data_IF_476830848005
#
_entry.id   IF_476830848005
#
_cell.length_a   1.000
_cell.length_b   1.000
_cell.length_c   1.000
_cell.angle_alpha   90.00
_cell.angle_beta   90.00
_cell.angle_gamma   90.00
#
_symmetry.space_group_name_H-M   'P 1'
#
loop_
_entity.id
_entity.type
_entity.pdbx_description
1 polymer ?
#
# COMPACT_ATOMS: atom_id res chain seq x y z
N UNK A 1 29.02 -7.85 11.08
CA UNK A 1 27.27 -8.34 10.77
C UNK A 1 26.60 -7.17 10.56
N UNK A 2 26.43 -7.13 9.14
CA UNK A 2 25.51 -5.88 8.57
C UNK A 2 24.60 -5.74 9.14
N UNK A 3 23.72 -4.67 10.23
CA UNK A 3 22.23 -4.89 11.03
C UNK A 3 21.34 -3.82 10.19
N UNK A 4 22.07 -3.23 8.79
CA UNK A 4 20.91 -2.18 8.22
C UNK A 4 19.67 -2.98 7.33
N UNK A 5 20.05 -3.67 7.40
CA UNK A 5 18.54 -5.01 7.08
C UNK A 5 17.67 -4.75 7.92
N UNK A 6 17.90 -5.16 9.09
CA UNK A 6 17.06 -5.41 10.04
C UNK A 6 16.52 -4.10 10.42
N UNK A 7 17.26 -2.95 11.18
CA UNK A 7 16.54 -1.75 10.92
C UNK A 7 15.99 -1.35 9.93
N UNK A 8 16.24 -1.97 8.91
CA UNK A 8 15.19 -1.09 7.58
C UNK A 8 13.15 -2.04 7.51
N UNK A 9 13.85 -3.26 7.76
CA UNK A 9 12.98 -3.71 7.88
C UNK A 9 11.51 -3.83 9.47
N UNK A 10 12.28 -3.60 10.48
CA UNK A 10 12.07 -2.82 11.57
C UNK A 10 10.90 -1.54 11.52
N UNK A 11 11.58 -0.53 10.82
CA UNK A 11 11.50 1.04 10.29
C UNK A 11 10.09 0.27 9.20
N UNK A 12 10.19 -0.50 8.33
CA UNK A 12 8.97 -0.73 7.81
C UNK A 12 8.11 -0.86 7.82
N UNK A 13 8.05 -2.19 9.07
CA UNK A 13 6.85 -3.00 8.97
C UNK A 13 6.24 -2.08 10.35
N UNK A 14 6.99 -1.40 11.31
CA UNK A 14 6.13 -0.18 12.41
C UNK A 14 5.56 0.84 11.29
N UNK A 15 5.70 1.62 10.57
CA UNK A 15 5.16 2.36 9.60
C UNK A 15 3.96 1.54 9.09
N UNK A 16 4.16 0.24 8.11
CA UNK A 16 2.85 0.06 7.56
C UNK A 16 2.14 -0.49 8.41
N UNK A 17 2.13 -0.88 9.75
CA UNK A 17 1.55 -1.41 10.55
C UNK A 17 0.49 -0.56 11.20
N UNK A 18 1.40 0.88 11.22
CA UNK A 18 0.64 2.19 11.80
C UNK A 18 -0.58 2.70 10.83
N UNK A 19 -0.03 2.52 9.86
CA UNK A 19 -1.02 3.15 8.63
C UNK A 19 -2.03 2.38 8.23
N UNK A 20 -1.76 0.78 8.50
CA UNK A 20 -2.91 -0.09 8.08
C UNK A 20 -3.96 -0.04 9.39
N UNK A 21 -3.54 0.59 10.67
CA UNK A 21 -4.53 0.62 11.50
C UNK A 21 -5.10 1.83 11.44
N UNK A 22 -4.39 3.27 10.76
CA UNK A 22 -5.30 3.83 10.78
C UNK A 22 -6.25 4.08 9.45
N UNK A 23 -5.86 3.49 8.38
CA UNK A 23 -6.70 3.31 6.88
C UNK A 23 -7.35 1.90 6.88
N UNK A 24 -7.03 1.25 6.80
CA UNK A 24 -7.53 -0.22 7.21
C UNK A 24 -8.18 -0.43 8.60
N UNK A 25 -8.27 -0.01 9.92
CA UNK A 25 -9.88 -0.22 10.90
C UNK A 25 -11.05 0.48 10.25
N UNK A 26 -10.62 2.06 10.10
CA UNK A 26 -12.03 2.93 9.40
C UNK A 26 -12.71 2.27 8.43
N UNK A 27 -11.87 1.25 7.54
CA UNK A 27 -12.59 0.45 6.39
C UNK A 27 -13.10 -0.49 6.49
N UNK A 28 -12.39 -1.37 7.29
CA UNK A 28 -12.98 -2.60 7.86
C UNK A 28 -14.46 -2.04 8.46
N UNK A 29 -14.31 -1.31 9.44
CA UNK A 29 -15.36 -1.27 10.43
C UNK A 29 -16.52 -0.50 9.64
N UNK A 30 -16.21 0.56 8.77
CA UNK A 30 -17.30 0.88 7.75
C UNK A 30 -17.75 -0.51 6.84
N UNK A 31 -17.27 -1.23 6.16
CA UNK A 31 -17.37 -2.41 5.67
C UNK A 31 -18.84 -3.51 6.43
N UNK A 32 -18.10 -3.75 7.48
CA UNK A 32 -18.19 -4.01 8.41
C UNK A 32 -20.38 -3.51 9.10
N UNK A 33 -20.36 -2.45 9.24
CA UNK A 33 -21.01 -1.78 9.85
C UNK A 33 -22.36 -0.81 8.92
N UNK A 34 -21.78 -0.27 7.86
CA UNK A 34 -22.62 0.15 7.02
C UNK A 34 -23.10 -0.56 5.79
N UNK A 35 -24.17 -0.15 5.42
CA UNK A 35 -24.52 -0.62 3.88
C UNK A 35 -25.01 0.88 2.91
N UNK A 36 -23.91 1.00 2.11
CA UNK A 36 -24.07 2.20 1.17
C UNK A 36 -23.84 1.18 -0.46
N UNK A 37 -24.09 2.51 -1.25
CA UNK A 37 -23.88 1.83 -2.49
C UNK A 37 -22.51 2.03 -3.31
N UNK A 38 -22.32 0.97 -3.46
CA UNK A 38 -20.69 0.48 -3.74
C UNK A 38 -20.00 -0.38 -2.65
N UNK A 39 -20.64 -0.77 -1.36
CA UNK A 39 -20.29 -1.58 -0.57
C UNK A 39 -19.53 -2.56 -1.42
N UNK A 40 -20.12 -3.85 -2.08
CA UNK A 40 -19.18 -4.70 -2.81
C UNK A 40 -18.17 -4.46 -3.50
N UNK A 41 -17.90 -2.86 -4.40
CA UNK A 41 -17.34 -3.16 -4.88
C UNK A 41 -16.04 -2.50 -4.40
N UNK A 42 -16.06 -1.69 -2.77
CA UNK A 42 -15.33 -1.57 -2.03
C UNK A 42 -14.37 -2.65 -1.41
N UNK A 43 -15.51 -4.05 -1.35
CA UNK A 43 -14.79 -5.15 -0.65
C UNK A 43 -14.28 -6.13 -1.17
N UNK A 44 -14.60 -6.07 -2.80
CA UNK A 44 -13.98 -7.14 -3.50
C UNK A 44 -12.70 -6.29 -3.82
N UNK A 45 -12.54 -4.94 -3.70
CA UNK A 45 -10.91 -4.07 -3.95
C UNK A 45 -10.05 -4.58 -2.69
N UNK A 46 -10.56 -4.80 -1.38
CA UNK A 46 -9.95 -5.14 -0.47
C UNK A 46 -9.34 -5.86 -0.65
N UNK A 47 -10.22 -7.07 -1.07
CA UNK A 47 -10.13 -8.83 -1.29
C UNK A 47 -8.99 -8.84 -2.67
N UNK A 48 -8.87 -8.25 -3.42
CA UNK A 48 -8.49 -8.70 -4.43
C UNK A 48 -7.12 -8.85 -4.80
N UNK A 49 -6.29 -7.90 -3.20
CA UNK A 49 -4.61 -8.40 -3.03
C UNK A 49 -4.49 -9.56 -2.98
N UNK A 50 -5.37 -10.18 -1.40
CA UNK A 50 -5.19 -11.66 -1.40
C UNK A 50 -5.46 -12.69 -2.45
N UNK A 51 -6.37 -12.43 -3.21
CA UNK A 51 -6.42 -13.77 -4.32
C UNK A 51 -5.28 -13.36 -5.67
N UNK A 52 -4.76 -11.89 -5.86
CA UNK A 52 -3.77 -12.06 -6.92
C UNK A 52 -2.09 -12.65 -6.76
N UNK A 53 -1.37 -13.13 -6.90
CA UNK A 53 -0.40 -13.12 -7.34
C UNK A 53 1.01 -11.96 -6.57
N UNK A 54 1.78 -12.53 -5.70
CA UNK A 54 2.77 -11.50 -4.91
C UNK A 54 3.33 -11.21 -5.96
N UNK A 55 3.90 -11.42 -7.14
CA UNK A 55 4.55 -11.10 -8.74
C UNK A 55 3.57 -10.06 -8.71
N UNK A 56 2.17 -10.38 -9.51
CA UNK A 56 1.20 -9.40 -10.34
C UNK A 56 1.34 -8.30 -8.83
N UNK A 57 0.89 -8.37 -7.92
CA UNK A 57 0.22 -7.59 -7.19
C UNK A 57 2.08 -6.07 -6.93
N UNK A 58 2.75 -6.71 -6.97
CA UNK A 58 4.28 -5.58 -6.90
C UNK A 58 4.30 -5.09 -8.97
N UNK A 59 3.92 -5.65 -9.57
CA UNK A 59 4.21 -4.94 -10.91
C UNK A 59 3.05 -3.94 -10.75
N UNK A 60 1.60 -4.50 -10.46
CA UNK A 60 0.35 -3.19 -10.40
C UNK A 60 1.02 -2.35 -9.39
N UNK A 61 1.70 -2.34 -7.95
CA UNK A 61 1.80 -1.46 -7.05
C UNK A 61 3.20 -0.75 -7.98
N UNK A 62 3.94 -0.87 -8.49
CA UNK A 62 4.90 -0.44 -9.62
C UNK A 62 4.65 0.44 -10.74
N UNK A 63 3.66 0.04 -11.67
CA UNK A 63 2.48 0.96 -12.65
C UNK A 63 1.62 1.89 -11.81
N UNK A 64 1.38 1.95 -10.62
CA UNK A 64 0.97 3.11 -9.90
C UNK A 64 1.83 4.30 -9.14
N UNK A 65 2.51 3.54 -8.47
CA UNK A 65 3.78 4.30 -7.65
C UNK A 65 5.21 4.16 -8.43
N UNK A 66 4.94 3.90 -9.22
CA UNK A 66 6.36 4.67 -10.62
C UNK A 66 6.50 5.48 -11.20
N UNK A 67 7.85 5.63 -11.32
CA UNK A 67 7.53 7.21 -12.27
C UNK A 67 7.10 7.93 -12.99
N UNK A 68 6.48 6.50 -14.19
CA UNK A 68 5.55 7.08 -14.96
C UNK A 68 3.91 6.56 -14.80
N UNK A 69 3.55 5.96 -13.25
CA UNK A 69 2.29 5.80 -13.32
C UNK A 69 1.39 6.97 -12.34
N UNK A 70 0.52 7.36 -12.77
CA UNK A 70 -0.43 8.07 -12.28
C UNK A 70 -0.10 9.22 -10.64
N UNK A 71 -0.09 7.90 -9.83
CA UNK A 71 0.34 8.24 -8.45
C UNK A 71 1.85 8.98 -8.54
N UNK A 72 2.55 8.09 -8.71
CA UNK A 72 4.38 8.57 -8.85
C UNK A 72 4.47 9.81 -9.67
N UNK A 73 3.78 9.89 -11.03
CA UNK A 73 3.90 11.13 -11.95
C UNK A 73 2.98 12.58 -11.44
N UNK A 74 1.98 12.19 -10.10
CA UNK A 74 1.33 13.50 -9.43
C UNK A 74 2.40 13.63 -8.34
N UNK A 75 3.20 12.72 -7.90
CA UNK A 75 3.83 12.99 -6.51
C UNK A 75 5.10 13.42 -7.39
N UNK A 76 5.89 13.44 -8.06
CA UNK A 76 6.99 13.46 -9.35
C UNK A 76 6.51 15.23 -9.53
N UNK A 77 5.77 15.73 -9.69
CA UNK A 77 5.48 17.69 -10.03
C UNK A 77 5.57 18.24 -8.57
N UNK A 78 5.78 17.68 -7.48
CA UNK A 78 6.49 17.73 -6.34
C UNK A 78 7.90 17.55 -6.00
N UNK A 79 8.19 16.99 -6.84
CA UNK A 79 9.66 16.50 -6.16
C UNK A 79 9.93 15.25 -5.70
N UNK A 80 8.86 14.72 -5.54
CA UNK A 80 8.88 13.06 -4.68
C UNK A 80 9.01 12.10 -5.30
N UNK A 81 9.85 11.50 -5.14
CA UNK A 81 10.40 9.85 -5.75
C UNK A 81 9.69 8.74 -5.18
N UNK A 82 8.86 7.69 -5.16
CA UNK A 82 8.15 6.78 -4.08
C UNK A 82 9.35 5.75 -4.85
N UNK A 83 8.92 5.48 -6.24
CA UNK A 83 9.99 4.42 -6.83
C UNK A 83 11.46 4.08 -6.00
N UNK A 84 11.54 2.58 -5.62
CA UNK A 84 12.83 2.00 -5.03
C UNK A 84 12.99 2.65 -3.75
N UNK A 85 12.73 3.17 -2.73
CA UNK A 85 12.62 3.85 -1.75
C UNK A 85 12.04 2.92 -0.36
N UNK A 86 12.44 3.59 0.52
CA UNK A 86 11.72 2.12 1.68
C UNK A 86 10.39 2.92 2.08
N UNK A 87 10.01 4.12 1.36
CA UNK A 87 8.39 4.95 1.45
C UNK A 87 7.82 3.76 0.85
N UNK A 88 7.93 3.01 -0.56
CA UNK A 88 7.56 2.49 -1.71
C UNK A 88 7.40 1.04 -0.56
N UNK A 89 8.31 0.24 0.26
CA UNK A 89 8.60 -0.51 0.91
C UNK A 89 7.62 -0.68 1.66
N UNK A 90 6.83 0.39 2.65
CA UNK A 90 5.77 1.07 3.25
C UNK A 90 4.76 0.58 3.04
N UNK A 91 4.33 1.38 1.45
CA UNK A 91 3.01 0.98 1.02
C UNK A 91 2.73 -0.35 0.69
N UNK A 92 3.99 -1.41 -0.10
CA UNK A 92 4.17 -2.44 -0.28
C UNK A 92 3.46 -3.40 0.77
N UNK A 93 4.11 -2.63 1.71
CA UNK A 93 3.80 -3.93 3.08
C UNK A 93 2.25 -3.95 3.66
N UNK A 94 1.79 -2.81 3.66
CA UNK A 94 0.19 -2.47 3.88
C UNK A 94 -0.93 -3.37 3.10
N UNK A 95 0.00 -3.96 1.79
CA UNK A 95 -1.24 -4.84 0.67
C UNK A 95 -1.21 -5.86 1.16
#
# INVERSE_FOLDING_TARGET
MDLRPVWLSIQVSISATALTLLVGLPLAWTLARRRFPGRDLLDGAVVLPLVLPPTVLGYYLLLIIGRRGPIGRALGSLGIELAFTWRAAVLAACV
#
